data_IF_943777235503
#
_entry.id   IF_943777235503
#
_cell.length_a   1.000
_cell.length_b   1.000
_cell.length_c   1.000
_cell.angle_alpha   90.00
_cell.angle_beta   90.00
_cell.angle_gamma   90.00
#
_symmetry.space_group_name_H-M   'P 1'
#
loop_
_entity.id
_entity.type
_entity.pdbx_description
1 polymer ?
#
# COMPACT_ATOMS: atom_id res chain seq x y z
N UNK A 1 32.58 7.64 2.51
CA UNK A 1 32.13 8.34 1.54
C UNK A 1 30.14 7.94 1.65
N UNK A 2 29.33 8.61 2.26
CA UNK A 2 28.09 8.60 3.02
C UNK A 2 27.53 9.24 1.79
N UNK A 3 26.26 8.78 0.56
CA UNK A 3 25.35 9.53 -0.43
C UNK A 3 24.16 9.88 0.91
N UNK A 4 24.40 11.69 1.42
CA UNK A 4 23.27 11.62 1.54
C UNK A 4 22.26 12.20 0.47
N UNK A 5 21.14 11.55 0.55
CA UNK A 5 19.76 11.49 -0.38
C UNK A 5 19.50 13.26 0.17
N UNK A 6 19.66 13.90 -0.40
CA UNK A 6 18.37 15.04 -0.12
C UNK A 6 17.30 14.92 -0.56
N UNK A 7 16.95 14.73 0.65
CA UNK A 7 14.91 15.04 0.78
C UNK A 7 14.96 16.85 0.27
N UNK A 8 14.27 17.12 -1.16
CA UNK A 8 13.59 18.05 -1.03
C UNK A 8 12.30 18.55 -0.28
N UNK A 9 12.25 19.41 0.60
CA UNK A 9 11.34 19.76 1.34
C UNK A 9 10.18 20.40 0.78
N UNK A 10 9.21 19.91 0.42
CA UNK A 10 7.98 20.39 -0.24
C UNK A 10 7.79 22.09 0.90
N UNK A 11 7.75 22.85 -0.02
CA UNK A 11 6.92 24.12 0.24
C UNK A 11 5.57 24.15 -0.63
N UNK A 12 4.81 23.75 0.10
CA UNK A 12 2.94 23.83 -0.16
C UNK A 12 2.74 25.28 0.10
N UNK A 13 2.53 26.11 -0.78
CA UNK A 13 1.83 27.14 -0.41
C UNK A 13 0.63 26.60 0.04
N UNK A 14 -0.32 26.85 1.11
CA UNK A 14 -1.39 26.56 1.57
C UNK A 14 -2.88 27.64 1.15
N UNK A 15 -2.43 28.54 -0.23
CA UNK A 15 -3.24 29.17 -0.90
C UNK A 15 -4.08 29.20 -1.77
N UNK A 16 -3.84 28.18 -2.09
CA UNK A 16 -5.16 27.37 -3.22
C UNK A 16 -6.21 26.43 -3.12
N UNK A 17 -6.19 25.92 -1.66
CA UNK A 17 -7.31 24.88 -1.16
C UNK A 17 -8.58 25.43 -0.14
N UNK A 18 -8.84 27.00 -0.70
CA UNK A 18 -10.05 27.51 -0.68
C UNK A 18 -11.03 28.02 -1.62
N UNK A 19 -12.00 26.96 -1.48
CA UNK A 19 -12.81 27.27 -3.07
C UNK A 19 -13.86 25.36 -2.93
N UNK A 20 -14.52 25.53 -1.90
CA UNK A 20 -15.66 24.52 -2.07
C UNK A 20 -15.38 23.61 -3.43
N UNK A 21 -14.93 22.62 -3.36
CA UNK A 21 -15.32 21.04 -3.47
C UNK A 21 -15.54 20.49 -2.33
N UNK A 22 -16.61 19.81 -1.61
CA UNK A 22 -16.46 19.12 -1.01
C UNK A 22 -17.05 17.70 -1.63
N UNK A 23 -15.28 17.51 -1.30
CA UNK A 23 -14.81 15.64 -1.68
C UNK A 23 -15.76 14.86 -1.03
N UNK A 24 -16.91 14.12 -1.44
CA UNK A 24 -17.13 13.43 -1.04
C UNK A 24 -16.26 12.29 -1.23
N UNK A 25 -14.76 12.06 -0.37
CA UNK A 25 -14.09 11.02 -0.22
C UNK A 25 -14.31 10.14 0.10
N UNK A 26 -15.17 8.78 -0.18
CA UNK A 26 -15.46 7.97 0.30
C UNK A 26 -14.24 7.21 0.68
N UNK A 27 -14.22 6.75 2.07
CA UNK A 27 -13.15 5.76 2.42
C UNK A 27 -13.41 4.18 1.97
N UNK A 28 -12.57 4.06 1.02
CA UNK A 28 -12.71 2.47 0.47
C UNK A 28 -11.42 1.38 1.33
N UNK A 29 -11.81 -0.01 1.38
CA UNK A 29 -10.90 -1.00 1.75
C UNK A 29 -10.73 -1.83 0.81
N UNK A 30 -9.44 -1.46 0.14
CA UNK A 30 -9.36 -2.24 -1.06
C UNK A 30 -9.09 -4.24 -0.09
N UNK A 31 -9.93 -4.57 -1.04
CA UNK A 31 -9.76 -6.25 -0.74
C UNK A 31 -8.04 -7.16 -1.14
N UNK A 32 -7.68 -7.74 0.03
CA UNK A 32 -6.73 -8.09 -0.25
C UNK A 32 -6.46 -9.57 -0.48
N UNK A 33 -5.33 -9.85 -1.90
CA UNK A 33 -5.02 -11.46 -1.66
C UNK A 33 -3.44 -11.56 -1.08
N UNK A 34 -3.55 -12.92 -0.83
CA UNK A 34 -1.67 -13.25 0.05
C UNK A 34 -1.57 -14.26 -0.74
N UNK A 35 -0.49 -14.36 -1.06
CA UNK A 35 0.13 -15.54 -1.69
C UNK A 35 1.67 -15.79 -1.19
N UNK A 36 1.93 -16.90 -0.81
CA UNK A 36 3.30 -17.41 -0.69
C UNK A 36 3.46 -18.14 -2.16
N UNK A 37 4.55 -17.46 -2.72
CA UNK A 37 5.38 -17.95 -3.77
C UNK A 37 6.14 -18.79 -3.43
N UNK A 38 7.05 -18.60 -2.43
CA UNK A 38 8.17 -19.81 -2.15
C UNK A 38 8.44 -19.17 -0.51
N UNK A 39 8.92 -19.92 0.71
CA UNK A 39 9.76 -19.78 1.42
C UNK A 39 10.77 -18.72 1.23
N UNK A 40 10.02 -17.92 1.83
CA UNK A 40 10.69 -15.80 2.26
C UNK A 40 10.61 -15.44 1.12
N UNK A 41 9.15 -15.82 0.57
CA UNK A 41 9.10 -14.55 -0.44
C UNK A 41 7.01 -14.50 -0.61
N UNK A 42 6.65 -13.70 -0.18
CA UNK A 42 5.28 -13.28 -0.44
C UNK A 42 4.84 -12.36 -0.99
N UNK A 43 3.75 -12.84 -1.94
CA UNK A 43 2.78 -11.75 -2.37
C UNK A 43 1.86 -11.18 -2.41
N UNK A 44 1.75 -10.09 -2.29
CA UNK A 44 0.30 -9.43 -1.64
C UNK A 44 -0.59 -8.14 -2.71
N UNK A 45 -1.37 -8.60 -3.00
CA UNK A 45 -1.99 -7.82 -4.12
C UNK A 45 -3.53 -7.12 -3.21
N UNK A 46 -3.30 -6.05 -3.69
CA UNK A 46 -4.33 -4.93 -3.07
C UNK A 46 -5.48 -4.36 -4.84
N UNK A 47 -6.87 -4.75 -4.63
CA UNK A 47 -7.59 -4.96 -5.25
C UNK A 47 -8.33 -3.67 -5.37
N UNK A 48 -7.95 -2.59 -6.38
CA UNK A 48 -8.55 -1.21 -6.84
C UNK A 48 -9.13 -0.78 -8.17
N UNK A 49 -10.12 -1.45 -7.96
CA UNK A 49 -11.38 -0.94 -9.34
C UNK A 49 -10.49 0.35 -9.95
N UNK A 50 -10.27 0.27 -11.37
CA UNK A 50 -9.93 1.27 -12.44
C UNK A 50 -8.81 2.24 -12.24
N UNK A 51 -7.66 1.21 -11.23
CA UNK A 51 -6.29 1.34 -11.37
C UNK A 51 -6.01 1.21 -12.51
N UNK A 52 -5.10 2.22 -12.84
CA UNK A 52 -4.07 2.28 -14.42
C UNK A 52 -2.80 2.35 -14.22
N UNK A 53 -1.71 1.88 -14.24
CA UNK A 53 -0.60 1.89 -13.99
C UNK A 53 -0.54 3.11 -15.29
N UNK A 54 0.47 4.43 -14.69
CA UNK A 54 1.11 5.30 -15.28
C UNK A 54 2.37 4.40 -16.48
N UNK A 55 2.95 5.62 -16.74
CA UNK A 55 3.98 5.47 -17.85
C UNK A 55 5.53 5.05 -16.95
N UNK A 56 5.61 5.58 -15.95
CA UNK A 56 6.50 5.01 -14.61
C UNK A 56 5.41 3.49 -13.92
N UNK A 57 5.61 2.89 -13.55
CA UNK A 57 5.16 1.45 -13.51
C UNK A 57 4.22 1.56 -11.85
N UNK A 58 5.17 2.44 -11.29
CA UNK A 58 5.18 2.56 -9.94
C UNK A 58 4.19 3.63 -9.00
N UNK A 59 3.58 4.32 -10.45
CA UNK A 59 2.32 5.66 -10.38
C UNK A 59 1.29 5.25 -10.75
N UNK A 60 0.05 5.41 -10.72
CA UNK A 60 -1.02 5.44 -11.14
C UNK A 60 -1.09 6.61 -12.45
N UNK A 61 -1.75 6.60 -13.38
CA UNK A 61 -2.09 7.53 -14.35
C UNK A 61 -2.66 8.78 -14.30
N UNK A 62 -3.48 8.72 -13.41
CA UNK A 62 -4.69 9.36 -12.75
C UNK A 62 -4.97 9.27 -11.07
N UNK A 63 -3.89 9.29 -10.50
CA UNK A 63 -4.09 9.36 -8.79
C UNK A 63 -2.99 10.01 -8.53
N UNK A 64 -2.69 8.80 -7.21
CA UNK A 64 -1.57 8.80 -6.38
C UNK A 64 -2.00 7.31 -5.07
N UNK A 65 -0.22 7.24 -4.86
CA UNK A 65 0.14 6.28 -4.51
C UNK A 65 0.91 6.55 -3.12
N UNK A 66 0.33 6.26 -1.97
CA UNK A 66 1.39 6.29 -1.17
C UNK A 66 1.85 4.62 -0.19
N UNK A 67 2.63 4.16 -0.62
CA UNK A 67 3.34 3.04 0.49
C UNK A 67 4.24 3.80 1.51
N UNK A 68 3.97 3.22 2.64
CA UNK A 68 5.00 3.43 3.62
C UNK A 68 5.30 2.23 4.49
N UNK A 69 6.51 1.80 4.91
CA UNK A 69 6.35 0.90 6.08
C UNK A 69 6.38 0.68 7.26
N UNK A 70 5.87 0.19 7.81
CA UNK A 70 5.72 0.41 9.42
C UNK A 70 6.46 -0.81 10.06
N UNK A 71 7.32 -0.20 10.21
CA UNK A 71 8.82 -1.04 10.69
C UNK A 71 9.57 -2.19 10.17
N UNK A 72 9.74 -3.00 10.58
CA UNK A 72 10.05 -4.41 9.54
C UNK A 72 8.85 -5.19 9.48
N UNK A 73 7.98 -5.06 10.17
CA UNK A 73 6.55 -5.98 10.21
C UNK A 73 5.30 -5.44 9.76
N UNK A 74 4.99 -4.57 9.31
CA UNK A 74 3.96 -4.30 8.40
C UNK A 74 4.15 -2.73 7.56
N UNK A 75 3.18 -2.81 7.00
CA UNK A 75 3.02 -1.21 5.80
C UNK A 75 1.62 -0.65 5.78
N UNK A 76 1.02 0.41 5.63
CA UNK A 76 0.50 1.09 5.26
C UNK A 76 0.33 1.70 3.40
N UNK A 77 -1.05 1.13 3.10
CA UNK A 77 -1.11 1.90 1.42
C UNK A 77 -2.29 2.69 1.62
N UNK A 78 -1.76 3.77 0.70
CA UNK A 78 -2.87 4.79 0.36
C UNK A 78 -3.36 5.10 -1.24
N UNK A 79 -4.27 5.01 -1.47
CA UNK A 79 -4.41 5.12 -3.23
C UNK A 79 -5.67 6.32 -3.29
N UNK A 80 -5.10 7.05 -4.10
CA UNK A 80 -6.45 7.95 -4.40
C UNK A 80 -6.42 8.21 -6.35
N UNK A 81 -8.15 7.20 -6.19
CA UNK A 81 -7.59 7.41 -7.84
C UNK A 81 -9.08 8.53 -8.93
N UNK A 82 -8.67 9.16 -9.34
CA UNK A 82 -9.83 10.08 -9.81
C UNK A 82 -10.84 9.38 -10.33
N UNK A 83 -12.14 9.29 -10.38
CA UNK A 83 -13.25 8.35 -10.92
C UNK A 83 -14.27 9.39 -11.40
N UNK A 84 -14.26 9.55 -12.62
CA UNK A 84 -15.15 10.81 -13.09
C UNK A 84 -14.55 12.16 -12.59
N UNK A 85 -15.86 12.56 -11.90
CA UNK A 85 -15.64 14.21 -11.36
C UNK A 85 -14.71 14.07 -9.71
N UNK A 86 -15.17 12.68 -8.99
CA UNK A 86 -14.66 12.48 -7.84
C UNK A 86 -13.46 11.43 -7.58
N UNK A 87 -12.51 12.00 -6.11
CA UNK A 87 -11.89 11.22 -6.52
C UNK A 87 -12.22 10.00 -4.96
N UNK A 88 -12.02 9.25 -5.01
CA UNK A 88 -11.88 7.68 -4.42
C UNK A 88 -10.33 7.80 -3.78
N UNK A 89 -10.47 6.95 -2.16
CA UNK A 89 -9.93 7.20 -1.59
C UNK A 89 -9.35 5.81 -0.98
N UNK A 90 -8.52 4.38 -1.70
CA UNK A 90 -8.29 3.44 -0.93
C UNK A 90 -7.23 3.30 0.59
N UNK A 91 -7.60 2.86 1.38
CA UNK A 91 -6.61 2.61 2.54
C UNK A 91 -6.67 0.89 3.13
N UNK A 92 -5.45 0.57 3.17
CA UNK A 92 -4.74 -0.66 3.66
C UNK A 92 -3.86 -0.61 4.52
N UNK A 93 -3.84 -0.73 5.77
CA UNK A 93 -2.86 -0.49 7.05
C UNK A 93 -3.08 -2.30 7.62
N UNK A 94 -1.25 -2.57 7.28
CA UNK A 94 -1.13 -4.15 7.74
C UNK A 94 -0.49 -3.80 8.92
N UNK A 95 -0.35 -3.39 10.57
CA UNK A 95 0.02 -3.74 11.53
C UNK A 95 0.90 -4.61 12.22
N UNK A 96 0.87 -6.05 11.63
CA UNK A 96 1.79 -6.85 12.17
C UNK A 96 1.36 -8.12 10.80
N UNK A 97 2.81 -8.36 10.31
CA UNK A 97 2.97 -9.70 9.72
C UNK A 97 3.51 -10.55 10.22
N UNK A 98 3.44 -12.07 9.62
CA UNK A 98 3.67 -12.99 10.80
C UNK A 98 5.33 -13.49 10.86
N UNK A 99 5.95 -12.68 10.02
CA UNK A 99 7.55 -12.37 10.43
C UNK A 99 8.26 -10.99 10.00
N UNK A 100 8.85 -11.24 9.84
CA UNK A 100 10.24 -9.54 9.58
C UNK A 100 10.07 -9.44 8.39
N UNK A 101 10.21 -8.33 7.48
CA UNK A 101 10.70 -8.21 6.00
C UNK A 101 11.78 -7.65 5.73
N UNK A 102 12.66 -7.80 4.61
CA UNK A 102 14.06 -7.40 4.14
C UNK A 102 13.33 -6.33 3.45
N UNK A 103 13.32 -4.90 4.10
CA UNK A 103 13.03 -3.84 3.46
C UNK A 103 13.21 -3.73 1.99
N UNK A 104 14.63 -3.60 1.89
CA UNK A 104 15.73 -3.16 1.05
C UNK A 104 15.37 -4.37 -0.35
N UNK A 105 15.36 -5.41 0.21
CA UNK A 105 14.39 -6.29 -0.99
C UNK A 105 13.22 -6.57 -1.60
N UNK A 106 12.41 -6.03 -0.43
CA UNK A 106 10.86 -6.02 -0.43
C UNK A 106 10.47 -4.52 -1.75
N UNK A 107 9.78 -4.75 -2.69
CA UNK A 107 8.79 -3.63 -3.28
C UNK A 107 7.38 -3.83 -3.54
N UNK A 108 6.97 -2.90 -3.96
CA UNK A 108 5.77 -2.98 -4.88
C UNK A 108 5.60 -2.65 -6.30
N UNK A 109 4.71 -2.77 -6.95
CA UNK A 109 4.05 -1.93 -8.48
C UNK A 109 2.99 -1.85 -8.83
N UNK A 110 2.63 -1.12 -9.60
CA UNK A 110 1.16 -0.44 -9.76
C UNK A 110 0.99 -1.30 -11.07
N UNK A 111 -0.06 -2.29 -11.11
CA UNK A 111 -1.16 -2.90 -12.26
C UNK A 111 -2.53 -2.59 -12.53
N UNK A 112 -2.86 -2.78 -13.22
CA UNK A 112 -4.26 -2.87 -14.22
C UNK A 112 -4.95 -3.34 -13.04
N UNK A 113 -5.95 -2.71 -12.47
CA UNK A 113 -6.58 -3.27 -11.30
C UNK A 113 -6.03 -3.67 -9.87
N UNK A 114 -4.90 -3.34 -9.81
CA UNK A 114 -4.29 -3.79 -8.31
C UNK A 114 -2.90 -3.50 -8.19
N UNK A 115 -2.50 -3.35 -7.11
CA UNK A 115 -1.15 -2.99 -6.44
C UNK A 115 -0.53 -4.28 -5.96
N UNK A 116 0.66 -4.59 -6.53
CA UNK A 116 1.45 -5.67 -6.08
C UNK A 116 2.38 -5.39 -4.92
N UNK A 117 2.94 -6.46 -4.17
CA UNK A 117 3.35 -5.83 -2.92
C UNK A 117 4.33 -7.09 -3.34
N UNK A 118 5.64 -6.92 -3.02
CA UNK A 118 6.88 -8.31 -2.92
C UNK A 118 7.41 -8.46 -1.46
N UNK A 119 7.25 -9.09 -0.53
CA UNK A 119 7.77 -9.25 0.60
C UNK A 119 8.77 -10.40 1.17
N UNK A 120 9.66 -9.32 0.87
CA UNK A 120 11.05 -10.68 1.43
C UNK A 120 10.99 -10.91 2.72
N UNK A 121 11.20 -12.22 3.45
CA UNK A 121 11.48 -12.53 4.79
C UNK A 121 12.75 -13.30 4.73
N UNK A 122 13.29 -13.48 5.96
CA UNK A 122 14.45 -14.20 6.26
C UNK A 122 14.06 -15.89 6.59
N UNK A 123 12.93 -16.01 6.92
CA UNK A 123 12.28 -17.01 7.45
C UNK A 123 12.77 -18.60 6.97
N UNK A 124 13.08 -19.73 7.52
CA UNK A 124 12.89 -20.48 6.82
C UNK A 124 11.31 -21.70 6.71
N UNK A 125 10.37 -21.40 7.16
CA UNK A 125 9.31 -21.80 7.59
C UNK A 125 8.26 -21.07 6.59
N UNK A 126 6.97 -21.88 5.98
CA UNK A 126 5.97 -21.48 5.66
C UNK A 126 4.82 -20.63 6.43
N UNK A 127 4.42 -19.45 5.29
CA UNK A 127 3.21 -18.60 5.96
C UNK A 127 1.44 -19.32 5.59
N UNK A 128 1.56 -19.90 4.37
CA UNK A 128 0.52 -21.01 4.39
C UNK A 128 -0.12 -21.38 5.33
N UNK A 129 -0.03 -21.87 6.89
CA UNK A 129 -0.54 -22.44 7.56
C UNK A 129 -1.14 -20.95 8.37
N UNK A 130 -0.44 -19.84 8.53
CA UNK A 130 -1.20 -18.68 8.82
C UNK A 130 -2.20 -17.78 8.10
N UNK A 131 -2.05 -18.06 6.72
CA UNK A 131 -2.44 -17.46 5.75
C UNK A 131 -3.97 -18.05 5.63
N UNK A 132 -4.23 -19.36 5.92
CA UNK A 132 -5.05 -20.05 5.52
C UNK A 132 -6.39 -19.83 6.45
N UNK A 133 -5.66 -19.59 8.22
CA UNK A 133 -6.72 -19.66 9.34
C UNK A 133 -7.37 -17.98 9.36
N UNK A 134 -6.09 -16.78 9.07
CA UNK A 134 -7.48 -15.80 9.23
C UNK A 134 -6.74 -14.52 8.03
N UNK A 135 -6.18 -14.93 6.66
CA UNK A 135 -5.75 -13.76 5.85
C UNK A 135 -4.93 -12.94 6.37
N UNK A 136 -3.96 -12.18 6.08
CA UNK A 136 -3.52 -10.69 6.44
C UNK A 136 -5.01 -9.97 6.63
N UNK A 137 -5.74 -10.28 5.79
CA UNK A 137 -7.13 -9.46 6.04
C UNK A 137 -7.71 -9.22 7.67
N UNK A 138 -7.22 -9.66 8.58
CA UNK A 138 -7.82 -9.38 9.74
C UNK A 138 -6.62 -8.50 10.73
N UNK A 139 -5.73 -7.74 10.11
CA UNK A 139 -4.69 -7.52 10.92
C UNK A 139 -5.07 -5.89 10.59
N UNK A 140 -6.42 -5.51 10.11
CA UNK A 140 -6.95 -4.05 9.98
C UNK A 140 -8.07 -4.01 11.07
N UNK A 141 -8.58 -4.86 11.63
CA UNK A 141 -9.77 -5.25 12.80
C UNK A 141 -9.46 -4.90 13.63
N UNK A 142 -8.49 -4.14 14.28
CA UNK A 142 -8.10 -3.69 15.62
C UNK A 142 -8.78 -2.01 15.78
N UNK A 143 -9.96 -1.71 14.79
CA UNK A 143 -10.77 -0.34 15.35
C UNK A 143 -10.87 -0.25 17.13
N UNK A 144 -9.66 0.06 17.33
CA UNK A 144 -9.29 0.84 18.28
C UNK A 144 -7.57 1.45 18.44
N UNK A 145 -7.63 2.69 17.91
CA UNK A 145 -6.86 3.68 17.93
C UNK A 145 -7.28 5.49 18.35
N UNK A 146 -6.95 6.05 19.09
CA UNK A 146 -7.63 6.80 19.52
C UNK A 146 -7.16 8.33 18.76
#
# INVERSE_FOLDING_TARGET
MGLETTLKPWSVSTAAYDGALRFECEKMHPRMITRELRIGLIMVELLIPNLQPGADKSWPNDGRVQFTWIGQCGFDVRVSLKVGNIYQLWIRKVKKLPSDIILHSSSWDCLSGRIEIMLHTNVTYSWLPMLHVKGLDQASSDENDD
#
